data_IF_099721892781
#
_entry.id   IF_099721892781
#
_cell.length_a   1.000
_cell.length_b   1.000
_cell.length_c   1.000
_cell.angle_alpha   90.00
_cell.angle_beta   90.00
_cell.angle_gamma   90.00
#
_symmetry.space_group_name_H-M   'P 1'
#
loop_
_entity.id
_entity.type
_entity.pdbx_description
1 polymer ?
#
# COMPACT_ATOMS: atom_id res chain seq x y z
N UNK A 1 4.97 16.07 10.10
CA UNK A 1 5.57 15.07 9.29
C UNK A 1 4.53 13.81 9.29
N UNK A 2 5.05 13.48 8.11
CA UNK A 2 4.25 11.88 7.68
C UNK A 2 5.70 10.93 7.66
N UNK A 3 5.42 9.73 8.21
CA UNK A 3 7.18 9.03 7.66
C UNK A 3 7.02 7.99 7.41
N UNK A 4 7.54 7.20 7.25
CA UNK A 4 7.31 6.11 6.02
C UNK A 4 6.92 4.99 7.22
N UNK A 5 6.04 4.16 6.42
CA UNK A 5 5.04 2.82 7.43
C UNK A 5 5.97 1.81 7.62
N UNK A 6 7.08 1.68 6.22
CA UNK A 6 7.93 0.02 6.29
C UNK A 6 9.02 0.66 5.58
N UNK A 7 9.88 -0.47 6.24
CA UNK A 7 10.98 -0.63 5.04
C UNK A 7 10.46 -0.88 3.76
N UNK A 8 10.93 0.45 3.00
CA UNK A 8 10.50 0.23 1.46
C UNK A 8 10.88 0.95 0.20
N UNK A 9 10.86 0.21 -0.77
CA UNK A 9 11.42 1.47 -1.89
C UNK A 9 10.60 2.26 -2.28
N UNK A 10 10.14 3.62 -2.31
CA UNK A 10 9.55 4.93 -3.03
C UNK A 10 9.11 4.19 -4.27
N UNK A 11 7.96 3.30 -4.59
CA UNK A 11 7.52 3.36 -6.46
C UNK A 11 7.21 4.88 -7.05
N UNK A 12 6.58 5.51 -6.55
CA UNK A 12 5.90 7.05 -6.98
C UNK A 12 4.18 7.33 -5.78
N UNK A 13 4.48 8.40 -6.70
CA UNK A 13 2.75 8.99 -5.95
C UNK A 13 1.91 9.15 -7.72
N UNK A 14 0.73 9.51 -7.00
CA UNK A 14 -0.29 9.65 -8.57
C UNK A 14 -1.25 10.52 -7.59
N UNK A 15 -2.00 11.31 -8.37
CA UNK A 15 -3.16 11.98 -8.14
C UNK A 15 -4.63 11.23 -8.63
N UNK A 16 -5.56 11.28 -7.43
CA UNK A 16 -6.51 10.56 -7.58
C UNK A 16 -7.39 11.69 -8.07
N UNK A 17 -8.28 11.92 -9.18
CA UNK A 17 -9.43 12.87 -9.64
C UNK A 17 -10.57 12.47 -8.45
N UNK A 18 -11.21 13.76 -9.13
CA UNK A 18 -12.44 14.18 -8.15
C UNK A 18 -13.72 13.15 -8.28
N UNK A 19 -13.60 11.99 -8.88
CA UNK A 19 -14.54 10.55 -9.46
C UNK A 19 -13.63 9.53 -8.34
N UNK A 20 -13.17 9.85 -7.75
CA UNK A 20 -12.17 9.02 -6.90
C UNK A 20 -11.23 7.68 -7.74
N UNK A 21 -10.62 8.11 -8.73
CA UNK A 21 -10.26 7.17 -9.45
C UNK A 21 -8.58 8.04 -10.07
N UNK A 22 -7.41 6.77 -9.31
CA UNK A 22 -6.27 7.20 -9.92
C UNK A 22 -5.94 5.86 -11.29
N UNK A 23 -5.34 7.36 -12.03
CA UNK A 23 -4.88 6.38 -13.10
C UNK A 23 -3.41 6.38 -13.32
N UNK A 24 -2.74 4.50 -13.22
CA UNK A 24 -1.63 4.20 -13.24
C UNK A 24 -1.52 3.51 -14.32
N UNK A 25 -0.46 3.89 -15.04
CA UNK A 25 0.39 3.50 -16.43
C UNK A 25 -0.57 3.20 -17.25
N UNK A 26 -1.63 4.19 -17.62
CA UNK A 26 -3.19 4.79 -18.54
C UNK A 26 -3.80 4.00 -18.38
N UNK A 27 -4.24 2.85 -17.20
CA UNK A 27 -4.94 2.16 -16.61
C UNK A 27 -6.30 3.07 -15.62
N UNK A 28 -7.53 3.24 -15.65
CA UNK A 28 -8.50 3.94 -14.98
C UNK A 28 -8.27 2.96 -13.29
N UNK A 29 -7.98 3.11 -12.02
CA UNK A 29 -8.22 2.25 -10.63
C UNK A 29 -9.37 2.88 -9.73
N UNK A 30 -10.33 2.58 -9.21
CA UNK A 30 -11.32 3.02 -8.75
C UNK A 30 -10.96 2.86 -7.44
N UNK A 31 -10.45 4.42 -6.15
CA UNK A 31 -10.43 3.97 -4.59
C UNK A 31 -11.41 3.39 -4.11
N UNK A 32 -12.60 3.41 -4.47
CA UNK A 32 -13.83 2.22 -3.77
C UNK A 32 -13.18 1.09 -3.58
N UNK A 33 -12.81 0.49 -4.83
CA UNK A 33 -12.34 -0.72 -5.10
C UNK A 33 -11.12 -1.10 -4.38
N UNK A 34 -10.28 -0.03 -4.14
CA UNK A 34 -8.65 -0.44 -3.22
C UNK A 34 -9.58 -0.42 -2.27
N UNK A 35 -10.06 0.59 -1.50
CA UNK A 35 -10.26 0.40 -0.12
C UNK A 35 -11.39 -0.82 0.43
N UNK A 36 -12.65 -1.16 -0.61
CA UNK A 36 -13.14 -2.22 -0.01
C UNK A 36 -14.33 -1.45 0.47
N UNK A 37 -14.68 -0.16 0.80
CA UNK A 37 -15.67 0.57 1.83
C UNK A 37 -15.53 2.15 1.20
N UNK A 38 -17.33 1.95 0.37
CA UNK A 38 -17.79 3.08 0.23
C UNK A 38 -17.73 4.43 1.29
N UNK A 39 -17.80 4.24 2.27
CA UNK A 39 -17.60 5.08 3.29
C UNK A 39 -16.29 6.46 3.49
N UNK A 40 -15.50 5.18 2.75
CA UNK A 40 -14.50 6.34 3.37
C UNK A 40 -13.72 6.50 1.55
N UNK A 41 -14.26 6.14 0.89
CA UNK A 41 -13.75 6.64 -0.57
C UNK A 41 -13.98 7.98 -1.21
N UNK A 42 -14.70 8.39 -0.33
CA UNK A 42 -14.74 9.80 -0.87
C UNK A 42 -14.30 10.81 -0.07
N UNK A 43 -13.89 10.74 0.84
CA UNK A 43 -12.79 11.00 1.70
C UNK A 43 -11.65 11.65 0.76
N UNK A 44 -11.09 10.48 0.21
CA UNK A 44 -9.84 10.52 -0.36
C UNK A 44 -10.02 11.11 -2.16
N UNK A 45 -11.02 11.44 -2.53
CA UNK A 45 -11.19 11.65 -3.70
C UNK A 45 -10.58 13.41 -4.14
N UNK A 46 -9.71 13.48 -4.84
CA UNK A 46 -8.82 14.39 -5.32
C UNK A 46 -7.62 14.70 -4.65
N UNK A 47 -7.10 13.42 -4.83
CA UNK A 47 -5.69 13.73 -3.17
C UNK A 47 -4.69 12.46 -4.27
N UNK A 48 -4.09 12.55 -3.11
CA UNK A 48 -2.84 11.90 -3.48
C UNK A 48 -2.63 10.12 -3.22
N UNK A 49 -2.66 9.52 -3.76
CA UNK A 49 -2.34 7.67 -4.02
C UNK A 49 -0.64 7.41 -3.68
N UNK A 50 0.21 7.00 -2.95
CA UNK A 50 1.62 7.03 -2.91
C UNK A 50 2.12 4.92 -3.15
N UNK A 51 2.88 4.45 -3.54
CA UNK A 51 2.92 3.41 -3.20
C UNK A 51 4.27 3.41 -2.66
N UNK A 52 4.95 2.13 -2.11
CA UNK A 52 5.91 1.86 -2.08
C UNK A 52 6.29 0.20 -1.77
N UNK A 53 7.34 -0.57 -2.51
CA UNK A 53 7.36 -1.97 -2.23
C UNK A 53 8.87 -2.45 -1.00
N UNK A 54 8.40 -4.04 -0.29
CA UNK A 54 9.08 -4.11 0.38
C UNK A 54 9.90 -5.24 -0.35
N UNK A 55 10.95 -5.43 -0.36
CA UNK A 55 12.03 -6.54 -0.84
C UNK A 55 11.50 -7.33 0.12
N UNK A 56 11.55 -8.87 0.10
CA UNK A 56 11.62 -10.05 0.43
C UNK A 56 12.62 -10.12 1.72
N UNK A 57 13.68 -9.23 1.87
CA UNK A 57 14.77 -8.84 2.47
C UNK A 57 14.50 -7.77 3.79
N UNK A 58 13.70 -6.88 3.46
CA UNK A 58 13.06 -5.73 3.84
C UNK A 58 12.91 -6.46 5.40
N UNK A 59 12.56 -5.35 6.13
CA UNK A 59 11.28 -5.62 7.34
C UNK A 59 10.20 -5.31 7.24
N UNK A 60 9.29 -6.71 7.46
CA UNK A 60 8.18 -7.05 7.70
C UNK A 60 7.28 -6.74 8.19
N UNK A 61 7.42 -5.37 9.07
CA UNK A 61 6.36 -5.16 10.14
C UNK A 61 6.26 -3.75 9.50
N UNK A 62 4.87 -3.43 10.13
CA UNK A 62 4.04 -1.85 9.80
C UNK A 62 3.94 -1.21 10.57
N UNK A 63 4.08 -0.05 10.73
CA UNK A 63 4.26 1.34 11.30
C UNK A 63 3.34 2.53 11.46
N UNK A 64 2.60 3.24 12.19
CA UNK A 64 1.93 4.25 12.11
C UNK A 64 2.84 5.30 11.67
N UNK A 65 1.93 6.15 10.56
CA UNK A 65 2.79 6.98 9.61
C UNK A 65 2.76 8.52 9.87
N UNK A 66 1.44 8.47 11.04
CA UNK A 66 0.97 9.43 11.40
C UNK A 66 0.54 9.02 13.10
N UNK A 67 0.56 10.18 13.62
CA UNK A 67 -0.76 9.57 14.79
C UNK A 67 -2.05 9.90 14.80
N UNK A 68 -2.57 9.36 15.79
CA UNK A 68 -4.31 9.71 15.64
C UNK A 68 -5.12 8.25 16.20
N UNK A 69 -6.33 8.76 15.58
CA UNK A 69 -7.37 7.70 16.20
C UNK A 69 -7.72 6.46 14.89
N UNK A 70 -7.93 5.18 15.09
CA UNK A 70 -7.65 4.97 14.37
C UNK A 70 -9.29 3.97 14.22
N UNK A 71 -9.94 4.36 12.98
CA UNK A 71 -11.22 4.23 12.39
C UNK A 71 -12.06 3.42 12.04
N UNK A 72 -10.92 2.65 11.61
CA UNK A 72 -10.80 1.28 10.56
C UNK A 72 -9.95 0.35 10.98
N UNK A 73 -9.94 -0.80 10.84
CA UNK A 73 -9.05 -2.27 10.62
C UNK A 73 -9.33 -3.16 10.30
N UNK A 74 -9.63 -3.51 8.86
CA UNK A 74 -9.89 -5.12 8.38
C UNK A 74 -9.16 -5.41 7.43
N UNK A 75 -9.23 -6.83 7.31
CA UNK A 75 -8.89 -7.45 5.94
C UNK A 75 -10.08 -7.28 5.01
N UNK A 76 -9.08 -7.68 3.54
CA UNK A 76 -9.53 -7.71 2.74
C UNK A 76 -9.18 -8.71 2.01
N UNK A 77 -10.08 -9.22 1.70
CA UNK A 77 -9.22 -10.53 0.52
C UNK A 77 -9.29 -10.71 -0.90
N UNK A 78 -8.22 -10.98 -1.15
CA UNK A 78 -7.55 -10.56 -2.57
C UNK A 78 -8.60 -11.38 -3.23
N UNK A 79 -8.88 -11.01 -5.08
CA UNK A 79 -8.87 -12.15 -5.98
C UNK A 79 -7.70 -12.99 -7.18
N UNK A 80 -6.61 -12.16 -6.40
CA UNK A 80 -5.32 -12.82 -7.25
C UNK A 80 -4.25 -12.93 -6.20
N UNK A 81 -3.24 -13.58 -6.49
CA UNK A 81 -2.45 -14.18 -5.69
C UNK A 81 -0.67 -13.85 -6.26
N UNK A 82 0.08 -13.25 -6.24
CA UNK A 82 1.52 -13.48 -6.57
C UNK A 82 2.65 -14.21 -6.64
N UNK A 83 3.04 -14.66 -7.53
CA UNK A 83 3.79 -16.13 -7.45
C UNK A 83 5.40 -15.60 -8.04
N UNK A 84 6.46 -16.18 -7.57
CA UNK A 84 7.93 -15.87 -7.81
C UNK A 84 8.44 -16.62 -7.68
N UNK A 85 8.95 -16.35 -9.68
CA UNK A 85 9.96 -17.11 -10.60
C UNK A 85 11.73 -16.48 -10.25
N UNK A 86 12.50 -17.45 -10.03
CA UNK A 86 13.51 -17.47 -9.94
C UNK A 86 14.11 -17.44 -11.57
N UNK A 87 14.98 -15.79 -12.35
CA UNK A 87 14.84 -15.97 -13.43
C UNK A 87 16.47 -15.22 -13.85
N UNK A 88 16.96 -15.66 -14.64
CA UNK A 88 18.53 -14.52 -14.89
C UNK A 88 18.40 -13.54 -15.39
N UNK A 89 19.29 -12.35 -14.56
CA UNK A 89 19.05 -10.76 -14.84
C UNK A 89 19.80 -10.77 -16.00
N UNK A 90 18.44 -9.82 -17.56
CA UNK A 90 19.29 -10.13 -18.62
C UNK A 90 20.49 -8.92 -18.62
N UNK A 91 21.21 -8.58 -17.85
CA UNK A 91 22.00 -7.33 -17.88
C UNK A 91 22.78 -8.20 -17.11
N UNK A 92 22.48 -9.34 -16.49
CA UNK A 92 23.78 -10.03 -15.91
C UNK A 92 23.67 -11.52 -15.99
N UNK A 93 24.17 -12.27 -16.58
CA UNK A 93 23.25 -13.77 -16.96
C UNK A 93 23.53 -14.56 -15.69
N UNK A 94 24.85 -14.28 -15.08
CA UNK A 94 25.46 -15.26 -14.03
C UNK A 94 24.67 -14.33 -12.19
N UNK A 95 23.91 -13.85 -12.61
CA UNK A 95 22.46 -13.63 -11.90
C UNK A 95 21.39 -13.62 -11.45
N UNK A 96 21.10 -14.42 -10.32
CA UNK A 96 19.64 -14.66 -10.38
C UNK A 96 18.58 -13.76 -9.77
N UNK A 97 17.68 -12.68 -10.08
CA UNK A 97 16.57 -12.26 -9.67
C UNK A 97 15.71 -13.10 -9.65
N UNK A 98 14.50 -12.60 -8.54
CA UNK A 98 13.55 -12.97 -8.24
C UNK A 98 12.28 -11.87 -9.37
N UNK A 99 11.76 -12.42 -10.24
CA UNK A 99 10.61 -12.09 -10.63
C UNK A 99 9.43 -12.60 -10.81
N UNK A 100 8.97 -11.45 -10.35
CA UNK A 100 7.14 -11.35 -9.77
C UNK A 100 6.38 -12.32 -10.67
N UNK A 101 5.39 -13.48 -10.36
CA UNK A 101 4.77 -14.06 -11.38
C UNK A 101 3.37 -13.91 -10.97
N UNK A 102 2.29 -13.31 -11.62
CA UNK A 102 1.05 -13.30 -10.85
C UNK A 102 0.20 -14.49 -11.76
N UNK A 103 -0.17 -14.78 -10.61
CA UNK A 103 -1.51 -15.67 -10.88
C UNK A 103 -3.17 -15.48 -10.73
N UNK A 104 -4.09 -15.96 -11.59
CA UNK A 104 -5.67 -15.06 -10.99
C UNK A 104 -6.12 -16.46 -11.32
N UNK A 105 -7.10 -17.19 -10.38
CA UNK A 105 -7.63 -18.15 -9.88
C UNK A 105 -8.97 -17.62 -10.92
N UNK A 106 -9.21 -18.32 -11.69
CA UNK A 106 -10.05 -18.80 -12.59
C UNK A 106 -11.59 -19.79 -12.12
N UNK A 107 -12.40 -19.55 -11.41
CA UNK A 107 -12.83 -20.87 -11.16
C UNK A 107 -11.83 -22.11 -10.34
N UNK A 108 -12.55 -23.26 -10.30
CA UNK A 108 -11.87 -23.93 -9.53
C UNK A 108 -10.75 -24.95 -9.63
N UNK A 109 -10.29 -24.35 -11.17
CA UNK A 109 -9.32 -25.75 -12.10
C UNK A 109 -8.07 -25.36 -12.52
N UNK A 110 -8.42 -23.38 -13.43
CA UNK A 110 -7.69 -22.78 -13.91
C UNK A 110 -6.75 -21.51 -12.98
N UNK A 111 -5.05 -21.38 -13.04
CA UNK A 111 -4.57 -20.41 -13.05
C UNK A 111 -4.53 -19.73 -14.38
N UNK A 112 -4.52 -18.43 -14.74
CA UNK A 112 -3.99 -17.91 -15.47
C UNK A 112 -2.83 -16.85 -15.14
N UNK A 113 -1.65 -16.78 -16.19
CA UNK A 113 -0.67 -15.58 -15.77
C UNK A 113 -1.25 -14.33 -16.37
N UNK A 114 -1.64 -13.45 -15.10
CA UNK A 114 -2.20 -12.02 -15.43
C UNK A 114 -0.81 -11.47 -15.22
N UNK A 115 -0.67 -10.30 -16.66
CA UNK A 115 0.42 -9.31 -16.65
C UNK A 115 0.76 -8.57 -15.48
N UNK A 116 2.33 -8.68 -14.95
CA UNK A 116 2.85 -7.42 -13.95
C UNK A 116 2.76 -6.21 -14.55
N UNK A 117 1.50 -5.71 -14.53
CA UNK A 117 0.92 -4.50 -15.03
C UNK A 117 0.20 -3.47 -13.23
N UNK A 118 0.69 -2.21 -13.19
CA UNK A 118 0.31 -1.36 -12.25
C UNK A 118 -1.04 -1.60 -11.66
N UNK A 119 -1.41 -1.38 -10.28
CA UNK A 119 -3.13 -1.49 -10.52
C UNK A 119 -3.48 -3.22 -9.88
N UNK A 120 -2.33 -4.06 -9.42
CA UNK A 120 -2.79 -5.26 -8.79
C UNK A 120 -2.70 -5.15 -7.51
N UNK A 121 -2.86 -4.20 -6.78
CA UNK A 121 -2.51 -3.73 -6.18
C UNK A 121 -4.46 -4.10 -5.37
N UNK A 122 -5.06 -3.32 -6.32
CA UNK A 122 -6.41 -3.27 -6.18
C UNK A 122 -6.88 -4.66 -6.07
N UNK A 123 -6.13 -5.73 -6.96
CA UNK A 123 -7.11 -7.28 -6.84
C UNK A 123 -6.45 -8.39 -5.81
N UNK A 124 -5.60 -7.70 -5.16
CA UNK A 124 -4.51 -8.26 -4.02
C UNK A 124 -5.22 -8.72 -2.75
N UNK A 125 -5.03 -9.61 -1.91
CA UNK A 125 -5.30 -9.65 -0.67
C UNK A 125 -4.65 -8.29 -0.31
N UNK A 126 -5.35 -7.16 0.96
CA UNK A 126 -4.66 -6.46 1.55
C UNK A 126 -5.52 -5.86 2.95
N UNK A 127 -5.26 -5.17 3.98
CA UNK A 127 -5.72 -4.68 4.70
C UNK A 127 -5.62 -3.52 4.64
N UNK A 128 -7.18 -2.63 4.97
CA UNK A 128 -7.06 -1.42 5.35
C UNK A 128 -7.40 -1.11 6.58
N UNK A 129 -6.07 0.05 7.11
CA UNK A 129 -6.00 1.05 8.11
C UNK A 129 -6.66 2.57 7.93
N UNK A 130 -7.39 2.87 8.75
CA UNK A 130 -7.66 4.36 8.41
C UNK A 130 -7.78 4.82 9.76
N UNK A 131 -6.70 6.01 9.87
CA UNK A 131 -6.36 6.80 10.95
C UNK A 131 -6.56 8.16 10.66
N UNK A 132 -7.08 8.48 11.56
CA UNK A 132 -7.63 10.06 11.90
C UNK A 132 -6.61 11.33 13.08
N UNK A 133 -5.82 11.65 12.06
CA UNK A 133 -4.90 12.60 12.55
C UNK A 133 -5.25 14.07 12.56
N UNK A 134 -5.74 14.87 13.83
CA UNK A 134 -6.02 16.34 13.67
C UNK A 134 -5.78 17.40 12.87
N UNK A 135 -4.33 17.48 12.27
CA UNK A 135 -3.90 18.26 11.46
C UNK A 135 -4.16 17.92 10.31
N UNK A 136 -3.99 16.76 10.01
CA UNK A 136 -4.22 16.60 8.50
C UNK A 136 -5.16 15.79 7.93
N UNK A 137 -6.32 15.61 8.64
CA UNK A 137 -7.69 14.06 8.17
C UNK A 137 -7.18 13.28 8.14
N UNK A 138 -7.66 11.98 7.52
CA UNK A 138 -7.72 10.74 7.71
C UNK A 138 -6.57 10.44 6.49
N UNK A 139 -6.04 9.17 7.20
CA UNK A 139 -4.59 8.72 5.92
C UNK A 139 -5.48 7.16 5.72
N UNK A 140 -5.37 6.60 5.21
CA UNK A 140 -5.74 5.29 4.71
C UNK A 140 -3.88 4.46 4.85
N UNK A 141 -3.92 3.45 4.87
CA UNK A 141 -2.48 2.85 5.23
C UNK A 141 -3.14 1.28 4.59
N UNK A 142 -2.39 0.65 3.61
CA UNK A 142 -3.13 -0.34 3.35
C UNK A 142 -1.89 -1.57 3.08
N UNK A 143 -1.44 -2.04 3.84
CA UNK A 143 -0.75 -3.07 3.17
C UNK A 143 -0.80 -3.95 2.57
N UNK A 144 -0.63 -4.45 1.69
CA UNK A 144 -0.73 -5.50 0.18
C UNK A 144 0.11 -6.41 0.45
N UNK A 145 -0.39 -7.71 -0.02
CA UNK A 145 -0.11 -9.12 0.46
C UNK A 145 0.48 -9.36 -1.18
N UNK A 146 1.34 -10.28 -0.99
CA UNK A 146 2.41 -10.70 -2.08
C UNK A 146 2.62 -12.47 -2.18
N UNK A 147 2.10 -13.05 -2.96
CA UNK A 147 2.23 -14.51 -3.20
C UNK A 147 1.22 -15.38 -2.63
N UNK A 148 1.32 -16.29 -2.27
CA UNK A 148 0.89 -17.32 -1.75
C UNK A 148 0.44 -17.05 -0.13
N UNK A 149 1.21 -15.94 0.52
CA UNK A 149 0.76 -15.60 1.94
C UNK A 149 0.62 -14.40 2.00
N UNK A 150 -0.55 -14.33 1.99
CA UNK A 150 -1.98 -12.94 1.78
C UNK A 150 -1.95 -12.48 3.17
N UNK A 151 -1.33 -12.98 4.33
CA UNK A 151 -1.50 -13.10 5.64
C UNK A 151 -0.76 -11.73 6.04
N UNK A 152 -1.97 -10.51 6.03
CA UNK A 152 -1.54 -9.44 6.95
C UNK A 152 -2.09 -9.59 8.08
N UNK A 153 -1.48 -9.59 9.12
CA UNK A 153 -1.71 -9.50 10.47
C UNK A 153 -2.07 -8.09 10.93
N UNK A 154 -3.25 -7.55 11.68
CA UNK A 154 -3.34 -6.74 11.96
C UNK A 154 -3.12 -6.59 13.75
N UNK A 155 -1.91 -5.50 13.90
CA UNK A 155 -1.79 -5.60 15.63
C UNK A 155 -2.77 -4.21 16.70
N UNK A 156 -3.64 -3.75 15.90
CA UNK A 156 -4.62 -2.69 15.90
C UNK A 156 -6.08 -3.07 15.69
N UNK A 157 -6.77 -2.43 16.59
CA UNK A 157 -8.21 -2.27 16.02
C UNK A 157 -8.89 -0.86 16.18
N UNK A 158 -10.34 -0.98 15.52
CA UNK A 158 -11.09 0.33 15.48
C UNK A 158 -10.93 0.91 17.14
N UNK A 159 -10.66 2.21 17.19
CA UNK A 159 -10.85 2.91 18.09
C UNK A 159 -9.63 2.96 19.22
N UNK A 160 -8.46 2.17 18.64
CA UNK A 160 -6.98 1.84 19.24
C UNK A 160 -6.50 3.71 18.88
N UNK A 161 -5.59 4.17 19.79
CA UNK A 161 -4.99 5.29 19.62
C UNK A 161 -3.81 4.84 19.42
N UNK A 162 -3.30 5.42 17.80
CA UNK A 162 -1.51 5.00 17.54
C UNK A 162 -0.36 6.22 17.51
N UNK A 163 -0.02 5.96 18.42
CA UNK A 163 1.67 7.43 18.16
C UNK A 163 2.38 6.92 17.10
N UNK A 164 2.98 7.87 16.28
CA UNK A 164 3.84 7.37 14.81
C UNK A 164 5.03 7.00 15.36
N UNK A 165 5.06 5.44 14.48
CA UNK A 165 6.08 4.56 14.71
C UNK A 165 5.62 3.41 15.48
N UNK A 166 4.47 3.20 16.06
CA UNK A 166 3.96 2.19 16.89
C UNK A 166 3.36 1.26 15.63
N UNK A 167 3.64 -0.03 15.83
CA UNK A 167 3.28 -0.95 15.10
C UNK A 167 1.77 -1.34 14.80
N UNK A 168 1.73 -1.29 13.70
CA UNK A 168 0.18 -1.51 13.37
C UNK A 168 -0.09 -2.69 12.88
N UNK A 169 0.82 -3.15 12.36
CA UNK A 169 0.42 -4.66 11.24
C UNK A 169 1.86 -5.38 10.74
N UNK A 170 1.43 -6.53 10.47
CA UNK A 170 2.87 -7.14 10.09
C UNK A 170 2.29 -8.63 8.75
N UNK A 171 3.29 -8.97 7.98
CA UNK A 171 3.46 -9.63 7.12
C UNK A 171 3.72 -11.04 7.90
N UNK A 172 3.46 -11.82 7.50
CA UNK A 172 3.88 -13.32 7.85
C UNK A 172 5.08 -13.82 6.79
N UNK A 173 5.00 -13.72 5.74
CA UNK A 173 6.02 -14.13 4.63
C UNK A 173 6.07 -13.13 3.91
N UNK A 174 7.78 -12.91 3.07
CA UNK A 174 7.80 -12.92 1.80
C UNK A 174 7.68 -11.12 1.66
N UNK A 175 7.57 -11.03 0.05
CA UNK A 175 7.79 -9.36 -0.54
C UNK A 175 6.23 -8.56 -0.08
N UNK A 176 6.36 -8.08 -0.04
CA UNK A 176 4.67 -6.76 -0.29
C UNK A 176 4.85 -5.30 -0.45
N UNK A 177 3.60 -4.69 -0.99
CA UNK A 177 3.65 -3.31 -0.79
C UNK A 177 2.73 -2.77 -0.20
N UNK A 178 3.06 -1.22 0.23
CA UNK A 178 2.09 -0.36 1.43
C UNK A 178 2.20 0.64 0.15
N UNK A 179 0.56 0.50 0.46
CA UNK A 179 0.13 1.81 -0.02
C UNK A 179 -0.55 2.95 0.96
N UNK A 180 0.05 3.98 0.60
CA UNK A 180 -1.10 5.46 1.34
C UNK A 180 -1.49 6.29 0.71
N UNK A 181 -2.84 6.53 1.26
CA UNK A 181 -4.32 7.15 0.68
C UNK A 181 -4.90 8.84 1.34
N UNK A 182 -4.15 9.65 1.25
CA UNK A 182 -4.49 11.48 1.88
C UNK A 182 -5.79 11.83 1.71
N UNK A 183 -6.65 11.91 2.37
CA UNK A 183 -7.97 12.28 2.12
C UNK A 183 -7.59 13.94 1.66
N UNK A 184 -8.96 14.40 0.87
CA UNK A 184 -8.95 15.27 0.35
C UNK A 184 -9.08 16.67 0.40
N UNK A 185 -8.81 17.03 1.92
CA UNK A 185 -8.67 18.30 2.10
C UNK A 185 -7.07 18.31 3.15
N UNK A 186 -6.70 17.31 3.16
CA UNK A 186 -5.45 17.07 3.56
C UNK A 186 -4.50 17.98 2.79
N UNK A 187 -3.60 19.07 2.95
CA UNK A 187 -2.28 19.54 2.00
C UNK A 187 -0.86 18.84 1.95
N UNK A 188 -0.62 17.60 1.57
CA UNK A 188 -0.08 16.95 1.69
C UNK A 188 1.24 16.95 0.65
N UNK A 189 2.27 17.22 0.90
CA UNK A 189 3.54 17.30 -0.30
C UNK A 189 4.69 16.38 -0.11
N UNK A 190 4.51 14.90 -0.75
CA UNK A 190 5.42 14.50 -0.78
C UNK A 190 7.25 14.62 -1.28
N UNK A 191 7.78 14.40 -0.14
CA UNK A 191 9.53 14.63 -0.44
C UNK A 191 9.74 13.24 -1.03
N UNK A 192 9.25 12.21 -0.94
CA UNK A 192 10.05 10.93 -1.09
C UNK A 192 10.26 11.02 -2.70
N UNK A 193 11.77 10.53 -3.01
CA UNK A 193 12.36 10.59 -3.93
C UNK A 193 11.84 8.85 -4.71
N UNK A 194 11.86 8.83 -5.95
CA UNK A 194 11.11 8.14 -6.56
C UNK A 194 12.33 6.58 -7.15
N UNK A 195 12.59 5.71 -6.37
CA UNK A 195 13.91 4.39 -6.37
C UNK A 195 14.30 5.29 -5.41
N UNK A 196 14.23 5.20 -4.06
CA UNK A 196 14.68 5.65 -3.05
C UNK A 196 14.10 4.33 -2.27
N UNK A 197 15.39 4.07 -0.92
CA UNK A 197 14.74 2.98 -0.25
C UNK A 197 14.65 3.91 0.98
N UNK A 198 13.27 3.69 1.89
CA UNK A 198 13.47 4.76 3.14
C UNK A 198 12.97 3.53 4.30
N UNK A 199 13.75 4.11 5.33
CA UNK A 199 13.40 2.99 6.59
C UNK A 199 11.87 3.56 7.19
N UNK A 200 11.79 2.70 7.75
CA UNK A 200 10.52 2.94 9.37
C UNK A 200 10.80 4.31 9.74
N UNK A 201 10.12 5.00 10.11
CA UNK A 201 10.23 6.62 10.94
C UNK A 201 11.00 7.52 10.27
N UNK A 202 11.43 7.50 8.53
CA UNK A 202 12.28 8.47 8.04
C UNK A 202 11.06 9.20 7.49
N UNK A 203 11.25 10.89 6.91
CA UNK A 203 10.40 11.36 6.76
C UNK A 203 10.42 11.13 5.39
N UNK A 204 8.91 11.38 4.89
CA UNK A 204 8.10 10.90 3.31
C UNK A 204 7.81 11.62 2.82
N UNK A 205 6.90 12.73 3.81
CA UNK A 205 6.03 13.96 3.45
C UNK A 205 5.73 14.60 4.59
N UNK A 206 5.27 15.77 4.14
CA UNK A 206 4.94 16.79 5.27
C UNK A 206 3.28 17.49 4.81
N UNK A 207 2.59 17.27 5.77
CA UNK A 207 1.45 18.02 5.28
C UNK A 207 0.58 19.37 6.10
N UNK A 208 0.51 20.73 5.76
CA UNK A 208 -0.11 21.91 6.23
C UNK A 208 -1.37 21.29 7.18
N UNK A 209 -1.69 22.14 8.04
CA UNK A 209 -2.73 22.21 9.26
C UNK A 209 -3.74 22.36 8.10
N UNK A 210 -4.99 21.62 8.25
CA UNK A 210 -6.37 21.96 7.89
C UNK A 210 -6.88 23.80 8.50
N UNK A 211 -7.04 24.69 7.81
CA UNK A 211 -7.70 25.68 8.16
C UNK A 211 -9.22 25.41 8.11
#
# INVERSE_FOLDING_TARGET
>A
VIVSPADSTFDGFWHINSKSIVTLKGLPWSIKELLDDSLYASDFAGRKFMHAFLAPYDYHHLHAPVDGKVLKAKVIPGQTYLDVTVQKDHNNPNKLILVPRRKMKVGDAEELSAPDSPGYQFSQARSLIVIENEYIGKVAVLPVGMAQVSSVVLSIKPDDTVTKGKEIAYFQFGGSDIVLVFQSQSNVNILANEQKHYRVGEQIAIAQKLS
#
